data_IF_712053961311
#
_entry.id   IF_712053961311
#
_cell.length_a   1.000
_cell.length_b   1.000
_cell.length_c   1.000
_cell.angle_alpha   90.00
_cell.angle_beta   90.00
_cell.angle_gamma   90.00
#
_symmetry.space_group_name_H-M   'P 1'
#
loop_
_entity.id
_entity.type
_entity.pdbx_description
1 polymer ?
#
# COMPACT_ATOMS: atom_id res chain seq x y z
N UNK A 1 -41.24 -28.37 36.48
CA UNK A 1 -40.02 -28.29 37.82
C UNK A 1 -38.74 -28.08 37.33
N UNK A 2 -38.37 -26.36 37.89
CA UNK A 2 -37.35 -25.46 37.30
C UNK A 2 -36.21 -26.04 37.20
N UNK A 3 -35.24 -26.62 36.33
CA UNK A 3 -33.83 -26.18 36.61
C UNK A 3 -33.32 -24.84 36.38
N UNK A 4 -32.68 -24.18 37.64
CA UNK A 4 -32.48 -22.67 37.99
C UNK A 4 -30.74 -22.84 37.26
N UNK A 5 -30.73 -20.91 36.70
CA UNK A 5 -29.89 -21.58 36.04
C UNK A 5 -28.59 -20.68 36.86
N UNK A 6 -27.37 -20.79 36.95
CA UNK A 6 -26.38 -20.01 38.26
C UNK A 6 -25.71 -19.09 37.26
N UNK A 7 -25.91 -18.08 37.43
CA UNK A 7 -24.62 -16.76 36.97
C UNK A 7 -23.76 -16.98 37.85
N UNK A 8 -22.32 -17.06 37.52
CA UNK A 8 -20.90 -16.84 38.41
C UNK A 8 -20.77 -15.55 37.57
N UNK A 9 -20.70 -14.25 38.04
CA UNK A 9 -19.87 -13.23 38.27
C UNK A 9 -18.53 -13.32 38.60
N UNK A 10 -17.31 -13.54 37.82
CA UNK A 10 -16.05 -12.91 38.58
C UNK A 10 -15.20 -11.84 38.51
N UNK A 11 -15.45 -11.04 39.78
CA UNK A 11 -15.23 -9.51 40.02
C UNK A 11 -13.46 -9.32 39.16
N UNK A 12 -13.62 -8.38 38.68
CA UNK A 12 -12.06 -7.62 38.59
C UNK A 12 -11.80 -6.19 39.52
N UNK A 13 -10.64 -7.08 40.14
CA UNK A 13 -10.00 -6.25 41.17
C UNK A 13 -8.61 -5.45 40.87
N UNK A 14 -8.88 -4.02 40.31
CA UNK A 14 -8.19 -3.07 39.95
C UNK A 14 -7.11 -2.67 41.05
N UNK A 15 -5.82 -3.35 40.53
CA UNK A 15 -4.77 -2.67 41.60
C UNK A 15 -4.02 -1.55 40.53
N UNK A 16 -4.22 -0.14 40.98
CA UNK A 16 -3.43 0.92 40.61
C UNK A 16 -1.98 0.92 41.39
N UNK A 17 -0.92 1.03 40.66
CA UNK A 17 0.01 1.70 40.86
C UNK A 17 1.00 2.43 39.72
N UNK A 18 1.15 3.53 40.15
CA UNK A 18 1.87 4.47 39.34
C UNK A 18 3.49 4.28 39.13
N UNK A 19 4.28 4.67 38.48
CA UNK A 19 5.41 5.10 38.20
C UNK A 19 6.84 4.69 37.32
N UNK A 20 7.11 5.46 36.77
CA UNK A 20 8.29 4.86 35.70
C UNK A 20 8.19 4.35 34.29
N UNK A 21 9.08 5.58 33.54
CA UNK A 21 9.17 4.76 32.37
C UNK A 21 9.90 3.60 31.89
N UNK A 22 9.08 2.84 30.98
CA UNK A 22 10.34 1.76 30.47
C UNK A 22 9.39 0.70 29.66
N UNK A 23 8.81 0.52 28.60
CA UNK A 23 8.34 -0.61 27.48
C UNK A 23 6.93 -0.74 27.76
N UNK A 24 6.09 -0.88 26.25
CA UNK A 24 4.92 -1.53 26.24
C UNK A 24 5.01 -2.97 27.27
N UNK A 25 3.65 -3.10 27.90
CA UNK A 25 3.82 -4.32 28.72
C UNK A 25 2.54 -5.00 27.41
N UNK A 26 3.10 -6.10 27.31
CA UNK A 26 2.74 -6.47 26.81
C UNK A 26 1.12 -7.49 27.55
N UNK A 27 -0.05 -7.21 26.90
CA UNK A 27 -1.26 -7.54 27.58
C UNK A 27 -1.17 -9.14 27.74
N UNK A 28 -1.12 -9.59 29.18
CA UNK A 28 -1.42 -11.01 29.03
C UNK A 28 -2.75 -11.62 28.60
N UNK A 29 -2.29 -12.38 27.69
CA UNK A 29 -2.92 -13.49 27.41
C UNK A 29 -3.07 -14.77 27.87
N UNK A 30 -4.53 -14.90 28.54
CA UNK A 30 -4.59 -16.28 29.75
C UNK A 30 -4.77 -17.65 28.72
N UNK A 31 -3.87 -18.75 28.90
CA UNK A 31 -4.75 -19.87 28.64
C UNK A 31 -4.91 -20.82 29.70
N UNK A 32 -5.87 -22.09 28.90
CA UNK A 32 -6.19 -23.21 30.26
C UNK A 32 -5.41 -24.09 29.39
N UNK A 33 -4.42 -24.92 29.81
CA UNK A 33 -3.42 -26.05 29.74
C UNK A 33 -4.69 -27.33 29.59
N UNK A 34 -4.22 -27.93 28.48
CA UNK A 34 -4.99 -29.34 27.73
C UNK A 34 -4.20 -30.67 28.32
N UNK A 35 -4.53 -31.29 28.03
CA UNK A 35 -4.16 -33.06 28.66
C UNK A 35 -2.92 -33.21 27.93
N UNK A 36 -1.65 -32.99 28.52
CA UNK A 36 -0.33 -33.07 27.62
C UNK A 36 0.23 -31.73 26.76
N UNK A 37 0.01 -31.24 27.52
CA UNK A 37 0.76 -29.69 27.31
C UNK A 37 2.66 -29.73 28.66
N UNK A 38 3.07 -28.97 27.57
CA UNK A 38 4.10 -28.71 28.47
C UNK A 38 4.68 -26.97 27.92
N UNK A 39 5.37 -26.80 28.84
CA UNK A 39 5.51 -25.40 28.50
C UNK A 39 6.51 -25.34 27.06
N UNK A 40 7.20 -26.37 26.81
CA UNK A 40 8.01 -26.57 25.49
C UNK A 40 6.82 -26.42 24.30
N UNK A 41 5.91 -27.45 24.50
CA UNK A 41 4.81 -27.36 23.40
C UNK A 41 4.53 -26.34 23.40
N UNK A 42 3.76 -25.53 24.41
CA UNK A 42 2.95 -24.68 24.20
C UNK A 42 3.90 -23.24 23.82
N UNK A 43 5.08 -22.97 23.89
CA UNK A 43 5.93 -22.13 23.79
C UNK A 43 6.16 -22.36 22.16
N UNK A 44 6.10 -23.62 21.99
CA UNK A 44 6.03 -23.81 20.43
C UNK A 44 5.19 -23.42 19.35
N UNK A 45 3.96 -24.18 19.94
CA UNK A 45 2.58 -23.42 18.97
C UNK A 45 2.69 -21.68 19.07
N UNK A 46 2.73 -21.13 20.60
CA UNK A 46 2.33 -19.70 20.23
C UNK A 46 3.79 -18.82 19.85
N UNK A 47 4.84 -18.98 19.29
CA UNK A 47 6.41 -19.27 18.90
C UNK A 47 6.82 -18.07 19.93
N UNK A 48 6.33 -18.77 21.32
CA UNK A 48 7.16 -18.20 21.96
C UNK A 48 8.10 -19.05 23.41
N UNK A 49 9.73 -18.09 23.13
CA UNK A 49 10.55 -19.23 24.34
C UNK A 49 10.35 -19.33 25.17
N UNK A 50 10.39 -20.89 25.33
CA UNK A 50 10.37 -21.25 27.00
C UNK A 50 10.73 -20.80 27.82
N UNK A 51 11.74 -20.07 28.11
CA UNK A 51 11.87 -19.31 28.78
C UNK A 51 11.49 -17.79 28.92
N UNK A 52 10.70 -17.49 28.38
CA UNK A 52 10.00 -16.05 28.06
C UNK A 52 8.91 -17.12 29.11
N UNK A 53 7.93 -17.46 28.48
CA UNK A 53 7.20 -18.35 28.75
C UNK A 53 7.37 -18.79 30.35
N UNK A 54 8.14 -19.30 30.84
CA UNK A 54 8.68 -19.94 32.02
C UNK A 54 8.58 -18.54 33.36
N UNK A 55 9.41 -17.89 32.79
CA UNK A 55 9.42 -16.54 33.55
C UNK A 55 8.11 -15.51 33.64
N UNK A 56 7.05 -15.88 32.86
CA UNK A 56 5.98 -14.87 32.80
C UNK A 56 5.39 -15.36 33.93
N UNK A 57 5.25 -16.96 34.04
CA UNK A 57 4.52 -17.86 34.90
C UNK A 57 5.33 -18.23 36.18
N UNK A 58 6.30 -17.68 36.35
CA UNK A 58 7.17 -17.97 37.57
C UNK A 58 7.26 -19.09 38.19
N UNK A 59 7.80 -20.11 36.88
CA UNK A 59 7.93 -21.16 36.59
C UNK A 59 9.68 -21.82 35.98
N UNK A 60 9.82 -22.86 35.94
CA UNK A 60 11.06 -23.09 35.68
C UNK A 60 11.05 -24.27 35.23
N UNK A 61 11.90 -25.61 34.68
CA UNK A 61 12.15 -26.21 33.59
C UNK A 61 11.82 -27.65 34.43
N UNK A 62 11.68 -27.75 35.72
CA UNK A 62 10.75 -29.14 36.29
C UNK A 62 9.28 -28.43 36.65
N UNK A 63 8.76 -27.08 36.07
CA UNK A 63 7.59 -26.97 36.57
C UNK A 63 6.77 -27.77 35.32
N UNK A 64 5.26 -28.58 35.67
CA UNK A 64 4.77 -29.74 35.54
C UNK A 64 3.60 -28.77 35.49
N UNK A 65 2.56 -28.79 34.20
CA UNK A 65 1.45 -28.41 34.10
C UNK A 65 0.38 -29.54 34.18
N UNK A 66 -0.67 -28.72 34.80
CA UNK A 66 -1.74 -29.68 35.24
C UNK A 66 -3.24 -29.46 34.24
N UNK A 67 -3.85 -30.35 33.34
CA UNK A 67 -5.04 -30.00 32.67
C UNK A 67 -6.19 -28.98 33.65
N UNK A 68 -6.41 -27.75 32.92
CA UNK A 68 -7.01 -26.86 33.49
C UNK A 68 -5.83 -25.79 34.14
N UNK A 69 -4.93 -25.94 34.58
CA UNK A 69 -4.76 -24.75 34.96
C UNK A 69 -4.17 -24.12 34.58
N UNK A 70 -4.91 -22.05 34.49
CA UNK A 70 -4.20 -20.92 33.81
C UNK A 70 -3.19 -20.96 33.85
N UNK A 71 -2.55 -19.92 32.93
CA UNK A 71 -1.05 -19.70 32.82
C UNK A 71 -1.34 -18.56 31.55
N UNK A 72 -0.36 -17.38 32.14
CA UNK A 72 0.29 -16.15 31.34
C UNK A 72 0.75 -16.51 30.11
N UNK A 73 0.47 -16.51 28.81
CA UNK A 73 1.08 -16.30 27.71
C UNK A 73 1.91 -14.84 27.25
N UNK A 74 2.80 -14.67 26.95
CA UNK A 74 3.54 -13.14 27.01
C UNK A 74 3.91 -12.99 25.34
N UNK A 75 2.20 -12.86 25.01
CA UNK A 75 2.35 -12.62 23.42
C UNK A 75 2.39 -11.30 23.35
N UNK A 76 2.65 -10.62 22.51
CA UNK A 76 2.81 -9.00 22.32
C UNK A 76 1.96 -8.81 21.54
N UNK A 77 1.59 -7.40 21.99
CA UNK A 77 0.23 -6.68 21.62
C UNK A 77 -0.45 -6.54 19.98
N UNK A 78 0.95 -6.94 19.23
CA UNK A 78 0.69 -6.58 17.94
C UNK A 78 -0.01 -8.16 17.47
N UNK A 79 0.52 -9.62 17.89
CA UNK A 79 -0.34 -10.67 17.63
C UNK A 79 -1.59 -11.05 18.57
N UNK A 80 -2.44 -10.02 18.78
CA UNK A 80 -3.88 -10.00 19.63
C UNK A 80 -4.69 -9.61 18.46
N UNK A 81 -5.51 -9.88 18.48
CA UNK A 81 -7.02 -8.84 17.48
C UNK A 81 -8.36 -9.19 18.36
N UNK A 82 -8.21 -7.34 19.17
CA UNK A 82 -9.66 -7.63 20.04
C UNK A 82 -11.14 -7.53 18.97
N UNK A 83 -11.65 -8.33 19.28
CA UNK A 83 -13.05 -8.55 18.75
C UNK A 83 -14.00 -7.42 18.40
N UNK A 84 -14.74 -7.33 17.30
CA UNK A 84 -15.59 -6.37 16.88
C UNK A 84 -17.00 -7.03 16.90
N UNK A 85 -18.10 -5.96 16.80
CA UNK A 85 -19.63 -6.22 16.35
C UNK A 85 -19.42 -7.07 15.24
N UNK A 86 -19.68 -8.47 15.11
CA UNK A 86 -19.74 -9.25 13.85
C UNK A 86 -18.59 -9.62 13.25
N UNK A 87 -17.69 -10.08 13.88
CA UNK A 87 -16.59 -10.54 13.83
C UNK A 87 -17.09 -12.20 14.15
N UNK A 88 -16.32 -13.18 13.43
CA UNK A 88 -16.26 -14.36 13.15
C UNK A 88 -15.13 -15.10 12.94
N UNK A 89 -14.61 -16.26 13.43
CA UNK A 89 -12.90 -16.52 12.97
C UNK A 89 -12.63 -16.96 11.72
N UNK A 90 -13.84 -16.70 10.97
CA UNK A 90 -14.36 -17.02 9.39
C UNK A 90 -13.74 -15.36 8.81
N UNK A 91 -14.20 -14.44 8.79
CA UNK A 91 -14.15 -13.07 8.53
C UNK A 91 -12.55 -12.59 9.12
N UNK A 92 -12.32 -13.02 10.07
CA UNK A 92 -11.10 -12.88 10.54
C UNK A 92 -9.72 -13.25 9.77
N UNK A 93 -9.55 -14.48 9.66
CA UNK A 93 -9.19 -15.33 8.40
C UNK A 93 -8.86 -14.87 7.39
N UNK A 94 -10.14 -14.68 6.73
CA UNK A 94 -9.95 -13.77 5.26
C UNK A 94 -9.46 -12.71 4.92
N UNK A 95 -9.92 -11.80 6.42
CA UNK A 95 -9.07 -10.19 6.64
C UNK A 95 -7.42 -10.49 7.15
N UNK A 96 -7.36 -10.77 7.59
CA UNK A 96 -5.26 -11.19 7.54
C UNK A 96 -5.12 -12.34 6.31
N UNK A 97 -5.52 -13.04 6.24
CA UNK A 97 -5.03 -14.08 4.88
C UNK A 97 -4.36 -15.44 5.73
N UNK A 98 -4.92 -15.41 7.39
CA UNK A 98 -4.59 -16.65 7.91
C UNK A 98 -5.67 -17.80 7.20
N UNK A 99 -4.87 -19.05 7.50
CA UNK A 99 -5.98 -20.16 7.38
C UNK A 99 -6.91 -20.52 8.14
N UNK A 100 -8.33 -20.40 7.57
CA UNK A 100 -9.31 -20.80 8.97
C UNK A 100 -9.19 -22.05 10.23
N UNK A 101 -8.49 -22.90 9.57
CA UNK A 101 -8.04 -24.26 10.38
C UNK A 101 -7.60 -23.84 11.37
N UNK A 102 -5.51 -23.34 10.91
CA UNK A 102 -5.63 -22.84 11.59
C UNK A 102 -5.04 -21.93 13.07
N UNK A 103 -6.28 -20.83 12.53
CA UNK A 103 -6.54 -19.70 13.14
C UNK A 103 -7.56 -20.16 14.41
N UNK A 104 -8.56 -20.63 13.90
CA UNK A 104 -9.00 -22.21 15.33
C UNK A 104 -7.84 -22.72 16.11
N UNK A 105 -7.01 -23.52 15.95
CA UNK A 105 -6.02 -24.36 16.12
C UNK A 105 -5.31 -23.19 17.29
N UNK A 106 -5.04 -22.78 16.21
CA UNK A 106 -3.84 -21.07 17.58
C UNK A 106 -5.04 -21.06 18.85
N UNK A 107 -6.19 -20.73 18.28
CA UNK A 107 -7.03 -20.06 19.82
C UNK A 107 -7.87 -20.95 20.38
N UNK A 108 -7.42 -22.62 20.28
CA UNK A 108 -8.13 -23.44 21.01
C UNK A 108 -9.87 -23.36 20.98
N UNK A 109 -9.95 -22.61 19.29
CA UNK A 109 -11.80 -22.82 19.16
C UNK A 109 -11.20 -23.99 18.19
N UNK A 110 -13.00 -24.08 17.82
CA UNK A 110 -13.16 -24.82 16.50
C UNK A 110 -14.73 -24.59 15.80
N UNK A 111 -15.34 -24.87 14.92
CA UNK A 111 -16.19 -24.49 13.59
C UNK A 111 -17.23 -23.45 14.04
N UNK A 112 -17.74 -24.05 15.60
CA UNK A 112 -18.78 -23.62 16.57
C UNK A 112 -18.62 -22.90 17.17
N UNK A 113 -17.12 -22.50 17.66
CA UNK A 113 -16.73 -21.34 18.38
C UNK A 113 -17.47 -19.87 18.41
N UNK A 114 -18.05 -19.27 18.68
CA UNK A 114 -18.64 -17.93 18.42
C UNK A 114 -17.43 -17.10 19.54
N UNK A 115 -17.74 -15.88 18.77
CA UNK A 115 -16.83 -14.59 19.44
C UNK A 115 -17.78 -13.64 20.03
N UNK A 116 -17.69 -13.17 20.55
CA UNK A 116 -17.81 -11.84 21.56
C UNK A 116 -17.24 -11.02 21.49
N UNK A 117 -17.71 -9.70 21.35
CA UNK A 117 -16.83 -8.15 21.14
C UNK A 117 -16.38 -7.88 22.77
N UNK A 118 -15.19 -7.77 22.48
CA UNK A 118 -14.16 -7.54 23.33
C UNK A 118 -12.82 -9.22 23.19
N UNK A 119 -13.55 -9.84 23.05
CA UNK A 119 -12.66 -10.74 23.16
C UNK A 119 -11.27 -11.10 22.27
N UNK A 120 -10.42 -11.31 22.77
CA UNK A 120 -8.82 -11.70 22.36
C UNK A 120 -8.43 -13.23 21.39
N UNK A 121 -8.55 -12.91 20.10
CA UNK A 121 -8.07 -13.73 19.16
C UNK A 121 -6.42 -14.05 19.19
N UNK A 122 -6.01 -14.54 19.00
CA UNK A 122 -4.52 -14.80 19.02
C UNK A 122 -4.15 -14.92 17.59
N UNK A 123 -3.54 -14.19 16.45
CA UNK A 123 -3.04 -14.55 15.02
C UNK A 123 -1.55 -14.76 15.42
N UNK A 124 -1.29 -15.90 14.15
CA UNK A 124 -0.20 -16.41 13.74
C UNK A 124 1.08 -15.06 13.61
N UNK A 125 1.98 -15.26 14.02
CA UNK A 125 3.11 -14.32 13.34
C UNK A 125 3.15 -13.98 12.19
N UNK A 126 3.01 -15.08 11.56
CA UNK A 126 3.27 -15.18 10.19
C UNK A 126 2.27 -16.17 9.63
N UNK A 127 1.60 -15.69 8.39
CA UNK A 127 0.23 -16.49 7.16
C UNK A 127 1.00 -16.78 6.07
N UNK A 128 0.72 -17.97 5.97
CA UNK A 128 1.14 -18.58 4.62
C UNK A 128 0.14 -17.95 3.41
N UNK A 129 0.73 -17.42 2.56
CA UNK A 129 0.06 -17.09 0.88
C UNK A 129 0.55 -17.72 -0.14
N UNK A 130 -0.20 -18.60 -0.97
CA UNK A 130 0.12 -18.88 -2.40
C UNK A 130 0.28 -18.11 -3.69
N UNK A 131 1.42 -17.66 -3.63
CA UNK A 131 1.89 -16.92 -5.12
C UNK A 131 0.33 -17.16 -6.18
N UNK A 132 -0.68 -16.00 -6.38
CA UNK A 132 -1.26 -15.94 -7.57
C UNK A 132 -0.84 -15.36 -8.78
N UNK A 133 -1.13 -15.81 -10.14
CA UNK A 133 -0.74 -15.33 -11.36
C UNK A 133 -0.09 -13.74 -11.16
N UNK A 134 0.53 -12.95 -11.56
CA UNK A 134 0.80 -11.56 -11.45
C UNK A 134 1.44 -11.14 -10.28
N UNK A 135 1.45 -11.98 -9.27
CA UNK A 135 1.54 -11.61 -7.73
C UNK A 135 3.27 -11.30 -7.42
N UNK A 136 3.62 -10.00 -7.13
CA UNK A 136 4.90 -9.49 -6.76
C UNK A 136 5.01 -9.85 -5.45
N UNK A 137 6.09 -9.28 -4.73
CA UNK A 137 6.07 -8.77 -3.39
C UNK A 137 5.80 -7.53 -3.07
N UNK A 138 5.91 -6.97 -3.82
CA UNK A 138 4.94 -5.99 -3.46
C UNK A 138 3.39 -5.41 -3.94
N UNK A 139 2.87 -6.22 -4.56
CA UNK A 139 1.34 -6.00 -5.09
C UNK A 139 1.18 -7.28 -4.01
N UNK A 140 1.59 -8.45 -3.42
CA UNK A 140 1.35 -8.80 -1.56
C UNK A 140 1.29 -8.00 -0.56
N UNK A 141 2.48 -7.30 -0.73
CA UNK A 141 2.08 -6.09 0.42
C UNK A 141 1.50 -5.45 0.59
N UNK A 142 0.88 -4.76 -0.61
CA UNK A 142 -0.38 -4.09 -1.02
C UNK A 142 -1.38 -4.46 -0.26
N UNK A 143 -1.53 -5.57 -0.89
CA UNK A 143 -2.90 -6.47 -0.84
C UNK A 143 -3.28 -6.82 1.21
N UNK A 144 -1.88 -7.16 1.23
CA UNK A 144 -1.80 -7.35 2.70
C UNK A 144 -1.62 -5.89 4.42
N UNK A 145 -1.75 -5.26 3.40
CA UNK A 145 -0.93 -3.75 4.03
C UNK A 145 -0.14 -3.80 4.89
N UNK A 146 1.01 -4.51 4.67
CA UNK A 146 2.34 -4.80 5.43
C UNK A 146 3.84 -3.89 4.62
N UNK A 147 4.53 -4.47 5.73
CA UNK A 147 5.51 -3.61 5.28
C UNK A 147 6.51 -4.56 4.18
N UNK A 148 7.09 -4.04 2.82
CA UNK A 148 7.22 -4.47 1.76
C UNK A 148 9.00 -5.08 2.49
N UNK A 149 9.04 -4.49 3.00
CA UNK A 149 11.23 -4.65 3.07
C UNK A 149 10.91 -5.83 3.91
N UNK A 150 9.89 -5.80 5.21
CA UNK A 150 9.80 -6.76 6.18
C UNK A 150 9.22 -7.98 5.19
N UNK A 151 7.97 -8.33 4.25
CA UNK A 151 7.45 -9.28 3.68
C UNK A 151 8.99 -9.84 2.94
N UNK A 152 9.81 -8.81 2.42
CA UNK A 152 10.91 -9.33 1.72
C UNK A 152 11.64 -10.39 2.46
N UNK A 153 12.02 -9.41 3.79
CA UNK A 153 13.12 -10.32 4.59
C UNK A 153 12.69 -11.64 5.65
N UNK A 154 11.61 -11.50 5.61
CA UNK A 154 10.90 -12.95 6.30
C UNK A 154 10.93 -13.68 5.36
N UNK A 155 10.64 -13.51 3.69
CA UNK A 155 11.27 -14.77 2.97
C UNK A 155 12.42 -14.81 2.45
N UNK A 156 13.32 -14.57 3.16
CA UNK A 156 14.39 -14.64 2.70
C UNK A 156 14.94 -13.83 1.28
N UNK A 157 14.27 -13.29 0.57
CA UNK A 157 14.18 -12.46 -0.73
C UNK A 157 14.78 -10.99 -0.33
N UNK A 158 14.64 -10.70 -1.65
CA UNK A 158 15.29 -9.05 -2.32
C UNK A 158 14.18 -8.18 -3.50
N UNK A 159 14.76 -7.85 -3.25
CA UNK A 159 13.66 -6.77 -4.77
C UNK A 159 13.87 -7.62 -6.24
N UNK A 160 14.87 -7.98 -6.45
CA UNK A 160 15.12 -8.77 -7.58
C UNK A 160 14.87 -10.12 -7.56
N UNK A 161 13.75 -10.79 -6.60
CA UNK A 161 13.36 -12.15 -6.40
C UNK A 161 11.85 -12.10 -7.33
N UNK A 162 12.35 -12.99 -7.63
CA UNK A 162 10.45 -13.36 -8.70
C UNK A 162 9.80 -14.51 -7.87
N UNK A 163 8.54 -14.08 -7.89
CA UNK A 163 7.90 -14.52 -7.53
C UNK A 163 7.50 -16.03 -8.61
N UNK A 164 7.32 -17.07 -8.42
CA UNK A 164 7.14 -18.44 -9.09
C UNK A 164 5.44 -18.52 -8.43
N UNK A 165 4.44 -18.36 -9.80
CA UNK A 165 3.08 -19.20 -9.32
C UNK A 165 2.71 -20.23 -8.94
N UNK A 166 2.11 -20.52 -7.93
CA UNK A 166 1.95 -21.64 -6.29
C UNK A 166 3.24 -21.41 -5.41
N UNK A 167 4.03 -20.77 -5.78
CA UNK A 167 5.18 -20.65 -4.40
C UNK A 167 4.33 -20.43 -3.41
N UNK A 168 4.74 -20.84 -2.48
CA UNK A 168 4.44 -20.44 -0.80
C UNK A 168 5.45 -19.51 -0.44
N UNK A 169 4.71 -18.67 0.77
CA UNK A 169 5.40 -17.42 0.58
C UNK A 169 4.97 -16.98 2.16
N UNK A 170 5.85 -16.45 3.17
CA UNK A 170 4.84 -15.99 4.33
C UNK A 170 4.42 -14.90 4.40
N UNK A 171 3.91 -14.23 5.04
CA UNK A 171 3.00 -12.70 5.09
C UNK A 171 3.70 -12.54 6.95
N UNK A 172 3.46 -11.36 7.28
CA UNK A 172 3.91 -10.97 8.55
C UNK A 172 2.88 -10.28 9.05
N UNK A 173 1.81 -11.01 9.58
CA UNK A 173 0.58 -10.52 10.35
C UNK A 173 0.57 -9.62 11.35
N UNK A 174 2.00 -9.85 11.86
CA UNK A 174 1.51 -8.51 12.89
C UNK A 174 1.75 -7.19 12.98
N UNK A 175 2.67 -7.05 11.08
CA UNK A 175 2.87 -5.48 10.59
C UNK A 175 1.55 -4.87 10.11
N UNK A 176 0.52 -6.14 10.11
CA UNK A 176 -0.67 -5.42 9.80
C UNK A 176 -1.64 -4.54 10.77
N UNK A 177 -0.89 -4.57 12.13
CA UNK A 177 -1.61 -4.17 13.15
C UNK A 177 -0.87 -2.73 13.25
N UNK A 178 0.17 -2.39 13.21
CA UNK A 178 1.33 -1.59 12.85
C UNK A 178 1.51 0.02 11.85
N UNK A 179 0.11 -0.32 11.41
CA UNK A 179 -0.37 0.93 10.32
C UNK A 179 -0.55 1.96 11.07
N UNK A 180 -0.20 3.19 11.80
CA UNK A 180 -0.72 4.28 12.46
C UNK A 180 -1.72 4.67 11.19
N UNK A 181 -3.02 4.46 12.23
CA UNK A 181 -4.74 5.09 11.87
C UNK A 181 -3.95 6.85 12.05
N UNK A 182 -3.36 7.73 11.01
CA UNK A 182 -4.05 8.99 10.75
C UNK A 182 -5.07 9.25 10.88
N UNK A 183 -5.60 9.76 12.37
CA UNK A 183 -7.05 10.72 12.68
C UNK A 183 -8.06 10.84 11.96
N UNK A 184 -8.65 9.62 12.57
CA UNK A 184 -10.35 9.85 12.86
C UNK A 184 -10.78 10.67 13.58
N UNK A 185 -11.06 12.17 13.31
CA UNK A 185 -11.57 12.59 14.97
C UNK A 185 -13.39 12.51 14.86
N UNK A 186 -13.64 11.66 15.89
CA UNK A 186 -15.32 11.57 16.48
C UNK A 186 -15.58 12.56 17.28
N UNK A 187 -16.67 13.56 16.66
CA UNK A 187 -17.98 13.88 17.63
C UNK A 187 -18.55 14.82 16.81
N UNK A 188 -20.06 15.25 16.79
CA UNK A 188 -21.21 14.00 17.69
C UNK A 188 -22.39 14.19 16.90
N UNK A 189 -23.31 13.45 17.26
CA UNK A 189 -24.59 13.30 16.90
C UNK A 189 -25.83 14.17 16.51
N UNK A 190 -26.30 14.44 15.57
CA UNK A 190 -28.09 14.60 15.65
C UNK A 190 -28.39 13.87 13.99
N UNK A 191 -29.26 13.10 14.75
CA UNK A 191 -30.69 12.87 13.95
C UNK A 191 -31.26 12.89 12.50
N UNK A 192 -31.60 12.09 11.72
CA UNK A 192 -32.81 12.58 10.75
C UNK A 192 -33.72 13.69 10.71
N UNK A 193 -33.02 14.35 9.61
CA UNK A 193 -33.96 15.06 8.53
C UNK A 193 -34.14 15.66 7.06
N UNK A 194 -34.80 15.12 6.17
CA UNK A 194 -35.10 15.28 4.72
C UNK A 194 -34.82 16.99 4.64
N UNK A 195 -33.85 17.46 3.50
CA UNK A 195 -34.65 17.90 2.31
C UNK A 195 -33.47 18.78 1.42
N UNK A 196 -33.56 18.53 0.17
CA UNK A 196 -32.40 18.46 -0.58
C UNK A 196 -32.23 19.86 -1.05
N UNK A 197 -30.54 20.57 -0.75
CA UNK A 197 -29.94 21.00 -1.90
C UNK A 197 -28.71 21.78 -1.47
N UNK A 198 -27.37 20.68 -1.98
CA UNK A 198 -26.39 21.44 -1.20
C UNK A 198 -25.62 20.90 -2.17
N UNK A 199 -24.53 21.08 -3.15
CA UNK A 199 -23.25 20.58 -3.58
C UNK A 199 -22.42 19.92 -1.86
N UNK A 200 -22.43 18.23 -3.02
CA UNK A 200 -21.41 17.59 -1.99
C UNK A 200 -19.98 18.15 -1.70
N UNK A 201 -19.03 18.73 -0.85
CA UNK A 201 -18.09 18.60 -0.88
C UNK A 201 -17.43 17.36 0.23
N UNK A 202 -17.17 16.21 -1.24
CA UNK A 202 -16.55 15.07 -0.42
C UNK A 202 -14.61 15.57 -0.52
N UNK A 203 -14.29 15.32 0.96
CA UNK A 203 -13.35 16.33 1.54
C UNK A 203 -12.54 15.15 0.93
N UNK A 204 -12.33 13.95 0.40
CA UNK A 204 -11.36 13.26 -0.31
C UNK A 204 -11.58 12.63 -1.82
N UNK A 205 -10.00 11.81 -2.18
CA UNK A 205 -10.57 11.24 -3.30
C UNK A 205 -11.30 9.95 -3.34
N UNK A 206 -12.16 10.36 -4.42
CA UNK A 206 -13.29 8.87 -4.33
C UNK A 206 -13.15 8.14 -5.52
N UNK A 207 -13.74 7.15 -5.51
CA UNK A 207 -13.68 5.83 -7.45
C UNK A 207 -15.31 6.29 -7.30
N UNK A 208 -15.68 6.45 -8.63
CA UNK A 208 -16.99 5.94 -9.24
C UNK A 208 -16.59 4.90 -10.35
N UNK A 209 -17.83 4.60 -10.73
CA UNK A 209 -18.11 3.69 -11.98
C UNK A 209 -18.27 4.35 -13.32
N UNK A 210 -17.76 4.02 -14.54
CA UNK A 210 -18.54 4.10 -15.98
C UNK A 210 -18.81 2.69 -16.46
N UNK A 211 -19.55 2.74 -17.58
CA UNK A 211 -19.34 1.47 -18.23
C UNK A 211 -18.44 1.39 -19.82
N UNK A 212 -18.16 1.03 -20.18
CA UNK A 212 -17.11 0.43 -21.62
C UNK A 212 -17.49 -1.20 -22.43
N UNK A 213 -17.86 -0.64 -23.39
CA UNK A 213 -17.96 -1.66 -24.42
C UNK A 213 -17.30 -2.19 -25.29
N UNK A 214 -16.64 -3.31 -24.64
CA UNK A 214 -15.08 -4.12 -25.33
C UNK A 214 -15.02 -3.83 -27.20
N UNK A 215 -14.12 -3.27 -27.64
CA UNK A 215 -14.15 -2.85 -29.49
C UNK A 215 -13.02 -4.10 -29.64
N UNK A 216 -13.27 -4.55 -30.94
CA UNK A 216 -12.44 -4.96 -31.61
C UNK A 216 -10.91 -4.42 -31.90
N UNK A 217 -10.07 -5.11 -31.34
CA UNK A 217 -8.90 -4.80 -30.87
C UNK A 217 -8.32 -4.51 -29.36
N UNK A 218 -9.28 -4.20 -28.04
CA UNK A 218 -9.31 -3.90 -27.44
C UNK A 218 -8.52 -5.32 -26.35
N UNK A 219 -7.50 -4.93 -25.32
CA UNK A 219 -7.32 -5.52 -24.38
C UNK A 219 -7.30 -4.92 -23.23
N UNK A 220 -7.19 -5.58 -21.80
CA UNK A 220 -7.48 -4.92 -20.76
C UNK A 220 -6.37 -3.93 -20.03
N UNK A 221 -4.93 -4.03 -20.82
CA UNK A 221 -4.24 -3.62 -20.82
C UNK A 221 -4.02 -1.66 -21.92
N UNK A 222 -4.90 -1.97 -22.76
CA UNK A 222 -5.19 -0.62 -23.64
C UNK A 222 -6.42 -0.02 -23.03
N UNK A 223 -7.17 -0.82 -22.63
CA UNK A 223 -8.45 -0.22 -22.01
C UNK A 223 -7.94 0.84 -20.74
N UNK A 224 -7.66 0.12 -19.85
CA UNK A 224 -7.12 0.43 -19.05
C UNK A 224 -5.66 2.07 -19.07
N UNK A 225 -5.06 1.89 -19.88
CA UNK A 225 -4.49 2.65 -20.83
C UNK A 225 -4.82 3.94 -21.40
N UNK A 226 -6.46 3.58 -21.53
CA UNK A 226 -7.56 4.82 -22.74
C UNK A 226 -8.25 5.38 -20.96
N UNK A 227 -8.11 4.73 -20.19
CA UNK A 227 -9.02 5.27 -19.31
C UNK A 227 -7.70 6.00 -18.14
N UNK A 228 -6.46 5.94 -18.22
CA UNK A 228 -5.52 6.46 -17.04
C UNK A 228 -5.65 5.67 -15.61
N UNK A 229 -6.12 4.51 -15.74
CA UNK A 229 -6.12 3.50 -14.62
C UNK A 229 -4.74 2.30 -14.96
N UNK A 230 -4.45 1.53 -13.39
CA UNK A 230 -4.11 0.30 -13.85
C UNK A 230 -4.63 -0.67 -14.28
N UNK A 231 -4.25 -1.26 -14.95
CA UNK A 231 -4.94 -3.00 -15.77
C UNK A 231 -5.29 -3.81 -14.78
N UNK A 232 -4.79 -3.48 -13.07
CA UNK A 232 -5.13 -4.22 -12.11
C UNK A 232 -6.40 -4.06 -11.31
N UNK A 233 -6.75 -2.48 -11.54
CA UNK A 233 -7.58 -1.90 -11.46
C UNK A 233 -8.80 -2.33 -12.25
N UNK A 234 -8.81 -2.34 -13.48
CA UNK A 234 -9.61 -2.58 -14.44
C UNK A 234 -10.25 -4.42 -14.16
N UNK A 235 -8.96 -4.74 -13.85
CA UNK A 235 -9.45 -6.04 -14.15
C UNK A 235 -10.66 -7.12 -12.58
N UNK A 236 -9.49 -6.05 -11.79
CA UNK A 236 -10.39 -6.19 -10.16
C UNK A 236 -11.59 -5.86 -10.04
N UNK A 237 -12.17 -4.73 -11.16
CA UNK A 237 -13.71 -3.90 -10.96
C UNK A 237 -14.29 -4.63 -11.51
N UNK A 238 -14.00 -5.77 -12.86
CA UNK A 238 -14.43 -6.50 -13.40
C UNK A 238 -14.24 -8.26 -12.81
N UNK A 239 -14.33 -8.38 -12.04
CA UNK A 239 -13.72 -9.81 -11.62
C UNK A 239 -13.28 -10.67 -12.70
N UNK A 240 -12.52 -10.39 -13.45
CA UNK A 240 -11.31 -10.89 -14.42
C UNK A 240 -9.55 -11.06 -14.26
N UNK A 241 -9.19 -11.63 -14.84
CA UNK A 241 -7.74 -11.84 -14.40
C UNK A 241 -6.95 -11.66 -16.05
N UNK A 242 -5.42 -11.88 -16.08
CA UNK A 242 -4.68 -11.30 -16.95
C UNK A 242 -5.00 -12.38 -18.44
N UNK A 243 -5.58 -13.80 -17.95
CA UNK A 243 -5.87 -14.80 -18.86
C UNK A 243 -7.52 -14.53 -19.41
N UNK A 244 -8.36 -13.79 -18.76
CA UNK A 244 -9.11 -13.51 -19.46
C UNK A 244 -9.26 -12.90 -20.66
N UNK A 245 -9.83 -13.90 -21.88
CA UNK A 245 -10.10 -12.97 -22.76
C UNK A 245 -11.25 -11.99 -22.88
N UNK A 246 -11.25 -11.09 -23.14
CA UNK A 246 -12.33 -10.29 -23.41
C UNK A 246 -12.72 -9.95 -24.51
N UNK A 247 -14.49 -10.35 -24.96
CA UNK A 247 -15.29 -10.63 -25.46
C UNK A 247 -15.57 -9.02 -26.56
N UNK A 248 -16.00 -9.37 -27.96
CA UNK A 248 -16.37 -7.95 -28.40
C UNK A 248 -17.92 -8.04 -28.17
N UNK A 249 -18.23 -6.03 -27.46
CA UNK A 249 -19.24 -6.11 -26.77
C UNK A 249 -19.40 -6.30 -25.74
N UNK A 250 -18.64 -7.03 -24.71
CA UNK A 250 -18.82 -7.23 -22.96
C UNK A 250 -18.56 -5.78 -22.62
N UNK A 251 -19.77 -5.78 -21.70
CA UNK A 251 -19.64 -4.25 -21.25
C UNK A 251 -18.91 -4.91 -20.05
N UNK A 252 -17.88 -4.04 -19.54
CA UNK A 252 -16.82 -3.52 -18.51
C UNK A 252 -17.15 -1.98 -17.64
N UNK A 253 -17.13 -2.81 -16.04
CA UNK A 253 -17.00 -1.46 -15.39
C UNK A 253 -15.58 -0.57 -14.84
N UNK A 254 -15.89 0.03 -15.22
CA UNK A 254 -14.39 1.25 -15.17
C UNK A 254 -14.48 1.97 -13.96
N UNK A 255 -13.41 1.82 -13.49
CA UNK A 255 -13.00 2.97 -12.04
C UNK A 255 -12.22 4.42 -12.65
N UNK A 256 -13.40 5.28 -12.59
CA UNK A 256 -13.00 6.87 -12.36
C UNK A 256 -12.33 7.30 -11.03
N UNK A 257 -11.46 7.58 -10.99
CA UNK A 257 -10.64 8.01 -9.62
C UNK A 257 -11.39 9.98 -10.06
N UNK A 258 -11.85 10.57 -8.85
CA UNK A 258 -12.11 11.55 -8.72
C UNK A 258 -10.91 12.05 -8.07
N UNK A 259 -10.21 13.30 -8.40
CA UNK A 259 -9.43 13.76 -7.19
C UNK A 259 -9.60 15.39 -6.91
N UNK A 260 -10.44 15.53 -5.84
CA UNK A 260 -10.63 17.12 -5.25
C UNK A 260 -9.87 18.22 -5.61
N UNK A 261 -10.18 19.43 -5.83
CA UNK A 261 -9.29 20.12 -5.82
C UNK A 261 -8.88 20.63 -3.93
N UNK A 262 -7.64 20.78 -3.99
CA UNK A 262 -6.99 21.00 -2.77
C UNK A 262 -6.49 22.46 -2.87
N UNK A 263 -6.65 23.06 -1.58
CA UNK A 263 -6.07 24.29 -1.58
C UNK A 263 -4.45 24.62 -1.84
N UNK A 264 -4.54 26.04 -2.01
CA UNK A 264 -2.82 26.33 -1.94
C UNK A 264 -2.62 27.14 -1.09
N UNK A 265 -1.82 27.23 -0.73
CA UNK A 265 -1.03 28.69 0.17
C UNK A 265 -0.89 29.84 -0.69
N UNK A 266 -0.86 30.15 -1.55
CA UNK A 266 -0.83 31.13 -2.78
C UNK A 266 -0.54 30.72 -4.24
N UNK A 267 -0.49 31.19 -4.97
CA UNK A 267 -0.43 31.99 -6.46
C UNK A 267 0.74 30.90 -7.12
N UNK A 268 2.17 31.10 -6.13
CA UNK A 268 2.53 30.11 -6.80
C UNK A 268 3.00 29.00 -6.41
N UNK A 269 2.11 28.28 -5.53
CA UNK A 269 1.96 27.32 -5.23
C UNK A 269 1.47 26.07 -6.13
N UNK A 270 1.50 24.66 -5.98
CA UNK A 270 0.65 23.89 -6.61
C UNK A 270 -0.03 23.08 -5.45
N UNK A 271 -0.80 22.10 -5.78
CA UNK A 271 -1.25 21.14 -4.97
C UNK A 271 -0.53 19.93 -4.17
N UNK A 272 -0.82 19.95 -3.17
CA UNK A 272 0.28 18.49 -3.00
C UNK A 272 -0.75 17.40 -3.09
N UNK A 273 -0.36 16.63 -4.01
CA UNK A 273 -1.17 15.20 -4.37
C UNK A 273 0.29 14.12 -4.16
N UNK A 274 -0.64 13.09 -3.29
CA UNK A 274 0.27 12.13 -3.23
C UNK A 274 -0.08 11.21 -4.47
N UNK A 275 1.12 10.50 -5.00
CA UNK A 275 1.17 10.12 -6.00
C UNK A 275 0.05 8.59 -6.22
N UNK A 276 0.18 8.05 -4.97
CA UNK A 276 -0.85 7.08 -5.45
C UNK A 276 -1.92 7.19 -5.23
N UNK A 277 -2.58 7.77 -4.63
CA UNK A 277 -4.14 7.93 -4.57
C UNK A 277 -4.69 9.09 -5.49
N UNK A 278 -3.65 10.20 -5.82
CA UNK A 278 -4.00 11.53 -6.81
C UNK A 278 -3.71 11.61 -8.02
N UNK A 279 -1.90 11.97 -7.64
CA UNK A 279 -1.50 12.47 -8.85
C UNK A 279 -1.12 11.66 -10.21
N UNK A 280 -1.03 10.07 -10.39
CA UNK A 280 -0.93 9.33 -11.06
C UNK A 280 -2.69 8.96 -11.65
N UNK A 281 -3.23 9.55 -11.51
CA UNK A 281 -4.94 9.30 -12.05
C UNK A 281 -5.42 10.99 -11.90
N UNK A 282 -4.84 11.62 -11.72
CA UNK A 282 -4.99 13.18 -12.37
C UNK A 282 -3.95 13.12 -13.78
N UNK A 283 -3.22 12.89 -13.77
CA UNK A 283 -2.09 12.98 -14.42
C UNK A 283 -2.06 11.95 -15.45
N UNK A 284 -2.60 11.07 -16.06
CA UNK A 284 -2.76 9.68 -16.52
C UNK A 284 -1.69 9.41 -17.52
N UNK A 285 -1.47 8.47 -18.09
CA UNK A 285 0.14 7.98 -18.84
C UNK A 285 -0.86 8.30 -20.49
N UNK A 286 0.04 9.36 -20.72
CA UNK A 286 -0.65 9.80 -22.68
C UNK A 286 -0.54 11.41 -21.99
N UNK A 287 -0.79 11.67 -21.02
CA UNK A 287 -0.92 12.98 -21.13
C UNK A 287 0.07 14.19 -21.33
N UNK A 288 -0.04 15.34 -22.10
CA UNK A 288 0.90 16.14 -22.21
C UNK A 288 0.26 17.33 -21.25
N UNK A 289 1.84 17.97 -20.58
CA UNK A 289 1.57 19.19 -19.60
C UNK A 289 2.78 20.29 -19.55
N UNK A 290 2.13 21.30 -18.92
CA UNK A 290 3.02 22.55 -19.06
C UNK A 290 3.95 21.98 -17.67
N UNK A 291 5.60 21.96 -17.83
CA UNK A 291 6.31 21.84 -16.50
C UNK A 291 6.88 23.29 -16.12
N UNK A 292 6.65 23.73 -15.01
CA UNK A 292 7.44 25.43 -14.61
C UNK A 292 7.70 25.23 -13.47
N UNK A 293 9.42 25.36 -14.16
CA UNK A 293 10.59 25.59 -12.91
C UNK A 293 9.99 27.01 -11.79
N UNK A 294 10.01 26.15 -10.73
CA UNK A 294 9.53 27.17 -9.41
C UNK A 294 10.21 28.21 -9.34
N UNK A 295 11.71 28.16 -9.43
CA UNK A 295 12.76 29.22 -9.17
C UNK A 295 12.45 30.42 -10.39
N UNK A 296 12.43 29.99 -11.51
CA UNK A 296 12.41 30.49 -12.57
C UNK A 296 11.79 31.06 -13.61
N UNK A 297 10.55 30.37 -13.19
CA UNK A 297 9.16 30.69 -14.02
C UNK A 297 9.23 29.98 -15.48
N UNK A 298 10.35 29.99 -15.51
CA UNK A 298 10.78 29.41 -17.10
C UNK A 298 9.71 28.22 -17.30
N UNK A 299 9.16 27.54 -18.06
CA UNK A 299 8.01 26.80 -18.68
C UNK A 299 8.35 25.90 -20.13
N UNK A 300 8.54 24.43 -20.19
CA UNK A 300 8.23 23.73 -20.94
C UNK A 300 7.08 22.73 -21.50
N UNK A 301 7.07 22.36 -22.30
CA UNK A 301 5.93 21.27 -22.51
C UNK A 301 6.50 19.51 -22.63
N UNK A 302 5.96 18.42 -21.83
CA UNK A 302 6.46 17.08 -21.75
C UNK A 302 4.84 16.23 -21.69
N UNK A 303 5.51 15.42 -22.06
CA UNK A 303 4.58 13.95 -21.88
C UNK A 303 5.05 12.84 -21.04
N UNK A 304 4.12 12.79 -20.40
CA UNK A 304 4.22 11.64 -19.38
C UNK A 304 4.19 10.32 -20.66
N UNK A 305 5.16 9.34 -20.42
CA UNK A 305 5.19 8.03 -21.45
C UNK A 305 5.46 7.27 -20.46
N UNK A 306 5.75 7.29 -19.59
CA UNK A 306 5.94 5.84 -18.92
C UNK A 306 5.47 6.15 -16.76
N UNK A 307 6.20 5.75 -16.40
CA UNK A 307 5.92 5.75 -14.81
C UNK A 307 4.84 5.22 -14.42
N UNK A 308 5.52 4.00 -12.65
CA UNK A 308 4.43 3.28 -11.89
C UNK A 308 5.14 3.67 -10.56
N UNK A 309 6.09 4.15 -10.17
CA UNK A 309 6.53 4.92 -9.16
C UNK A 309 6.45 6.20 -8.86
N UNK A 310 6.63 7.08 -9.82
CA UNK A 310 6.66 8.29 -10.59
C UNK A 310 6.42 8.57 -11.99
N UNK A 311 5.81 9.99 -12.65
CA UNK A 311 5.95 10.35 -13.76
C UNK A 311 7.24 9.89 -14.52
N UNK A 312 7.43 8.81 -15.61
CA UNK A 312 8.48 9.04 -16.39
C UNK A 312 8.05 9.84 -17.54
N UNK A 313 8.93 11.18 -18.15
CA UNK A 313 8.52 12.04 -18.84
C UNK A 313 9.15 12.37 -19.76
N UNK A 314 8.82 12.63 -21.26
CA UNK A 314 9.88 12.75 -22.24
C UNK A 314 9.41 14.54 -22.87
N UNK A 315 10.35 15.31 -22.78
CA UNK A 315 10.31 16.76 -23.67
C UNK A 315 9.32 16.52 -25.32
N UNK A 316 8.44 17.44 -25.68
CA UNK A 316 7.70 17.52 -27.26
C UNK A 316 8.52 17.85 -27.83
N UNK A 317 9.77 18.73 -28.09
CA UNK A 317 9.89 19.17 -28.87
C UNK A 317 11.67 19.55 -28.52
N UNK A 318 12.59 19.98 -29.74
CA UNK A 318 13.66 20.25 -29.13
C UNK A 318 14.01 22.19 -28.71
N UNK A 319 12.96 22.28 -28.96
CA UNK A 319 12.33 23.77 -27.74
C UNK A 319 12.04 23.70 -26.65
N UNK A 320 11.66 22.79 -26.26
CA UNK A 320 11.19 22.26 -25.07
C UNK A 320 12.85 21.78 -23.71
N UNK A 321 13.58 21.27 -24.84
CA UNK A 321 14.95 20.81 -24.24
C UNK A 321 15.81 21.69 -23.85
N UNK A 322 15.61 22.68 -24.91
CA UNK A 322 16.78 23.56 -24.86
C UNK A 322 16.31 24.41 -23.79
N UNK A 323 15.44 24.59 -23.15
CA UNK A 323 14.46 25.69 -21.88
C UNK A 323 14.67 24.65 -20.68
N UNK A 324 14.61 23.39 -21.18
CA UNK A 324 15.18 22.21 -19.51
C UNK A 324 16.78 22.28 -19.58
N UNK A 325 17.37 22.20 -20.75
CA UNK A 325 19.01 22.72 -20.18
C UNK A 325 19.24 24.23 -19.94
N UNK A 326 18.47 25.79 -20.33
CA UNK A 326 18.99 26.63 -19.66
C UNK A 326 18.61 26.33 -18.06
N UNK A 327 17.88 25.54 -17.45
CA UNK A 327 17.25 25.69 -16.43
C UNK A 327 18.18 25.26 -15.04
N UNK A 328 18.43 24.04 -16.00
CA UNK A 328 19.59 23.28 -15.37
C UNK A 328 21.16 23.14 -15.54
N UNK A 329 21.47 24.00 -16.51
CA UNK A 329 22.95 24.09 -16.97
C UNK A 329 22.99 23.21 -17.68
N UNK A 330 21.95 22.33 -18.43
CA UNK A 330 22.38 21.13 -19.16
C UNK A 330 21.99 19.74 -18.80
N UNK A 331 22.29 18.37 -18.86
CA UNK A 331 21.60 17.11 -18.38
C UNK A 331 22.26 17.06 -17.15
N UNK A 332 21.11 16.66 -15.94
CA UNK A 332 21.70 17.24 -14.49
C UNK A 332 20.43 16.37 -13.77
N UNK A 333 21.20 15.37 -12.98
CA UNK A 333 20.19 14.86 -12.15
C UNK A 333 19.66 15.70 -10.56
N UNK A 334 20.21 17.02 -10.53
CA UNK A 334 19.92 17.74 -9.44
C UNK A 334 18.30 17.95 -9.22
N UNK A 335 17.47 17.72 -8.16
CA UNK A 335 16.26 17.87 -8.11
C UNK A 335 15.79 19.12 -7.79
N UNK A 336 15.22 19.51 -8.56
CA UNK A 336 14.45 20.94 -8.45
C UNK A 336 12.77 21.04 -8.11
N UNK A 337 12.02 22.44 -7.28
CA UNK A 337 11.15 21.88 -6.87
C UNK A 337 10.55 22.56 -8.28
N UNK A 338 9.36 21.82 -8.86
CA UNK A 338 8.34 22.10 -10.17
C UNK A 338 6.96 22.58 -10.16
N UNK A 339 6.46 22.85 -10.48
CA UNK A 339 5.03 23.33 -10.66
C UNK A 339 4.01 22.46 -12.03
N UNK A 340 3.57 21.73 -11.76
CA UNK A 340 2.57 20.79 -13.11
C UNK A 340 1.65 21.97 -13.28
N UNK A 341 1.16 22.27 -14.78
CA UNK A 341 0.32 22.56 -15.22
C UNK A 341 -0.79 21.99 -15.67
N UNK A 342 -2.07 21.23 -15.71
CA UNK A 342 -2.77 20.39 -16.41
C UNK A 342 -4.17 20.76 -16.15
N UNK A 343 -5.04 21.00 -17.02
CA UNK A 343 -6.47 20.82 -17.13
C UNK A 343 -6.87 22.06 -15.93
N UNK A 344 -6.12 23.20 -16.03
CA UNK A 344 -6.59 24.19 -15.14
C UNK A 344 -6.03 24.59 -13.99
N UNK A 345 -5.44 23.09 -13.48
CA UNK A 345 -5.07 22.69 -12.16
C UNK A 345 -3.12 23.08 -11.91
N UNK A 346 -2.96 23.37 -10.95
CA UNK A 346 -1.41 23.83 -10.30
C UNK A 346 -0.72 22.70 -9.33
N UNK A 347 -0.10 21.66 -9.61
CA UNK A 347 0.50 20.69 -8.79
C UNK A 347 1.57 20.73 -8.79
N UNK A 348 2.34 20.31 -7.41
CA UNK A 348 3.45 20.61 -6.71
C UNK A 348 4.14 19.41 -7.17
N UNK A 349 5.31 19.06 -7.25
CA UNK A 349 6.17 17.92 -8.27
C UNK A 349 7.62 18.67 -8.20
N UNK A 350 8.39 17.50 -8.13
CA UNK A 350 9.67 17.92 -8.62
C UNK A 350 10.55 17.34 -9.62
N UNK A 351 10.87 17.63 -10.75
CA UNK A 351 11.57 17.03 -11.56
C UNK A 351 13.47 16.63 -11.10
N UNK A 352 13.66 15.89 -11.70
CA UNK A 352 15.26 15.95 -12.90
C UNK A 352 15.34 16.08 -14.22
N UNK A 353 16.37 16.59 -14.44
CA UNK A 353 16.66 16.51 -16.24
C UNK A 353 17.60 16.39 -17.00
N UNK A 354 17.82 14.54 -16.39
CA UNK A 354 18.19 13.59 -16.65
C UNK A 354 17.73 12.88 -17.51
N UNK A 355 17.78 13.02 -18.90
CA UNK A 355 16.97 11.71 -19.95
C UNK A 355 17.98 10.20 -19.71
N UNK A 356 17.28 9.14 -19.58
CA UNK A 356 17.83 8.31 -19.53
C UNK A 356 17.08 6.65 -19.78
N UNK A 357 17.54 5.43 -19.99
CA UNK A 357 16.90 4.09 -20.48
C UNK A 357 16.05 4.47 -21.90
N UNK A 358 16.81 5.27 -22.87
CA UNK A 358 16.11 5.39 -24.20
C UNK A 358 17.28 5.28 -25.52
N UNK A 359 16.99 5.21 -26.20
CA UNK A 359 17.81 5.38 -27.79
C UNK A 359 16.70 5.57 -28.79
N UNK A 360 17.14 7.36 -29.38
CA UNK A 360 16.28 7.94 -30.24
C UNK A 360 16.58 6.84 -31.86
N UNK A 361 17.42 6.07 -31.57
CA UNK A 361 17.59 5.28 -33.16
C UNK A 361 16.72 4.43 -33.27
N UNK A 362 15.89 3.78 -32.54
CA UNK A 362 15.34 2.58 -31.87
C UNK A 362 13.53 3.08 -31.98
N UNK A 363 12.39 2.01 -32.00
CA UNK A 363 11.29 2.14 -31.73
C UNK A 363 11.10 2.39 -30.47
N UNK A 364 10.49 3.55 -29.86
CA UNK A 364 10.15 3.33 -28.46
C UNK A 364 8.94 1.95 -28.16
N UNK A 365 8.92 1.13 -26.74
CA UNK A 365 8.75 0.51 -26.19
C UNK A 365 9.44 -1.09 -26.88
N UNK A 366 10.19 -1.10 -27.86
CA UNK A 366 10.58 -2.04 -28.53
C UNK A 366 11.99 -2.39 -27.63
N UNK A 367 12.57 -3.58 -27.75
CA UNK A 367 13.74 -4.34 -27.24
C UNK A 367 14.87 -3.50 -27.72
N UNK A 368 16.36 -3.30 -27.15
CA UNK A 368 17.21 -2.65 -28.09
C UNK A 368 18.56 -2.87 -27.68
N UNK A 369 19.57 -3.16 -28.04
CA UNK A 369 20.83 -3.27 -27.88
C UNK A 369 21.52 -2.60 -26.81
N UNK A 370 21.10 -1.50 -27.00
CA UNK A 370 21.92 -0.35 -25.92
C UNK A 370 21.02 0.82 -25.56
N UNK A 371 20.68 1.28 -24.52
CA UNK A 371 19.99 2.94 -23.94
C UNK A 371 20.94 3.60 -23.61
N UNK A 372 20.67 4.97 -23.52
CA UNK A 372 20.94 6.15 -22.78
C UNK A 372 21.44 6.08 -21.29
N UNK A 373 22.36 6.48 -20.47
CA UNK A 373 22.50 6.67 -19.27
C UNK A 373 23.00 5.39 -18.28
N UNK A 374 23.77 4.44 -18.93
CA UNK A 374 24.19 3.36 -18.77
C UNK A 374 23.43 1.91 -18.39
N UNK A 375 22.35 1.73 -19.06
CA UNK A 375 21.22 1.32 -18.96
C UNK A 375 20.85 -0.13 -19.16
N UNK A 376 22.44 -0.01 -20.33
CA UNK A 376 22.49 -1.26 -21.52
C UNK A 376 21.49 -1.68 -21.92
N UNK A 377 21.64 -3.15 -22.62
CA UNK A 377 20.64 -3.49 -22.96
C UNK A 377 19.22 -3.60 -22.53
N UNK A 378 17.94 -3.37 -22.98
CA UNK A 378 16.48 -3.66 -23.05
C UNK A 378 15.62 -2.81 -23.29
N UNK A 379 14.44 -2.67 -22.76
CA UNK A 379 13.12 -1.81 -23.67
C UNK A 379 13.15 -0.45 -23.66
N UNK A 380 13.48 0.06 -24.71
CA UNK A 380 13.79 1.00 -25.02
C UNK A 380 12.78 2.18 -24.37
N UNK A 381 12.88 2.82 -23.34
CA UNK A 381 12.07 3.80 -23.18
C UNK A 381 11.69 5.70 -23.34
N UNK A 382 12.17 5.67 -24.94
CA UNK A 382 11.81 6.40 -25.13
C UNK A 382 10.94 6.47 -26.86
N UNK A 383 9.93 7.30 -26.17
CA UNK A 383 8.63 7.26 -26.97
C UNK A 383 8.59 8.21 -28.11
N UNK A 384 9.24 9.16 -27.83
CA UNK A 384 8.96 10.89 -29.02
C UNK A 384 10.87 11.06 -29.56
N UNK A 385 11.03 10.43 -30.44
CA UNK A 385 11.52 10.73 -31.80
C UNK A 385 12.11 11.98 -31.86
N UNK A 386 13.13 12.67 -32.03
CA UNK A 386 13.72 13.29 -32.41
C UNK A 386 13.85 14.66 -31.81
N UNK A 387 13.41 14.33 -30.57
CA UNK A 387 12.83 16.02 -29.20
C UNK A 387 14.20 15.97 -28.82
N UNK A 388 15.73 15.64 -28.80
CA UNK A 388 16.52 15.94 -28.49
C UNK A 388 16.91 15.26 -27.24
N UNK A 389 16.46 14.28 -26.76
CA UNK A 389 16.65 13.23 -25.62
C UNK A 389 17.00 12.13 -26.58
N UNK A 390 17.57 11.17 -25.48
CA UNK A 390 17.53 9.33 -25.40
C UNK A 390 16.83 8.89 -23.82
N UNK A 391 15.60 8.37 -24.24
CA UNK A 391 15.23 8.42 -23.28
C UNK A 391 14.20 8.99 -22.17
N UNK A 392 13.81 9.14 -21.06
CA UNK A 392 12.82 9.75 -20.16
C UNK A 392 13.76 10.61 -19.29
N UNK A 393 12.98 11.67 -18.17
CA UNK A 393 13.21 11.60 -17.06
C UNK A 393 12.20 11.57 -16.25
N UNK A 394 12.81 11.88 -14.64
CA UNK A 394 11.91 11.57 -13.64
C UNK A 394 11.07 12.72 -13.30
N UNK A 395 9.56 13.15 -13.14
CA UNK A 395 9.14 13.78 -12.55
C UNK A 395 8.45 12.75 -11.01
N UNK A 396 8.45 13.78 -10.04
CA UNK A 396 7.85 13.06 -8.57
C UNK A 396 6.80 14.17 -8.23
N UNK A 397 6.35 13.28 -7.54
CA UNK A 397 4.92 13.72 -6.43
C UNK A 397 5.28 13.23 -5.17
N UNK A 398 4.52 13.79 -4.44
CA UNK A 398 3.81 13.33 -2.68
C UNK A 398 4.28 11.51 -2.74
N UNK A 399 4.78 11.42 -1.76
CA UNK A 399 5.12 9.84 -1.32
C UNK A 399 5.34 8.80 -3.02
N UNK A 400 5.78 9.39 -3.45
CA UNK A 400 6.27 8.95 -5.36
C UNK A 400 8.08 8.67 -4.48
N UNK A 401 8.17 6.75 -5.66
CA UNK A 401 9.41 6.02 -4.76
C UNK A 401 10.50 6.19 -6.26
N UNK A 402 11.45 5.85 -5.80
CA UNK A 402 12.18 5.66 -6.83
C UNK A 402 12.15 4.17 -7.59
N UNK A 403 13.12 3.78 -8.81
CA UNK A 403 12.71 2.42 -9.15
C UNK A 403 13.79 1.74 -8.77
N UNK A 404 14.85 2.77 -8.35
CA UNK A 404 16.51 1.60 -7.86
C UNK A 404 15.74 0.75 -6.59
N UNK A 405 15.46 1.28 -5.90
CA UNK A 405 15.01 0.87 -4.36
C UNK A 405 13.95 0.64 -3.57
N UNK A 406 12.51 0.98 -4.28
CA UNK A 406 10.99 1.18 -4.16
C UNK A 406 11.02 2.54 -3.09
N UNK A 407 12.28 3.63 -2.79
CA UNK A 407 12.10 4.39 -1.12
C UNK A 407 12.03 5.30 -2.22
N UNK A 408 11.23 6.56 -0.59
CA UNK A 408 11.41 7.99 -0.99
C UNK A 408 12.63 8.28 -1.58
N UNK A 409 12.88 9.31 -2.60
CA UNK A 409 14.06 10.50 -2.42
C UNK A 409 13.79 11.43 -1.48
N UNK A 410 14.71 11.96 -0.39
CA UNK A 410 14.23 12.72 0.48
C UNK A 410 14.35 14.04 -0.31
N UNK A 411 15.50 13.98 -1.28
CA UNK A 411 15.22 15.70 -2.07
C UNK A 411 14.41 15.85 -2.98
N UNK A 412 13.85 14.72 -3.32
CA UNK A 412 12.44 15.13 -4.30
C UNK A 412 11.48 15.78 -2.97
N UNK A 413 11.57 14.78 -2.09
CA UNK A 413 9.93 14.82 -1.34
C UNK A 413 10.40 16.58 -0.90
N UNK A 414 11.76 16.88 -0.42
CA UNK A 414 11.87 18.02 0.06
C UNK A 414 11.34 18.95 -1.13
N UNK A 415 11.56 19.50 -2.00
CA UNK A 415 11.41 19.83 -3.40
C UNK A 415 10.04 20.15 -4.07
N UNK A 416 8.83 18.52 -3.68
CA UNK A 416 7.88 18.94 -3.74
C UNK A 416 6.91 19.65 -2.28
N UNK A 417 7.55 19.53 -1.27
CA UNK A 417 7.11 20.75 0.12
C UNK A 417 7.48 22.34 -0.82
N UNK A 418 8.51 21.99 -0.92
CA UNK A 418 8.62 23.66 -1.44
C UNK A 418 7.96 23.95 -2.44
N UNK A 419 7.64 23.66 -3.43
CA UNK A 419 6.03 23.99 -4.51
C UNK A 419 5.09 23.88 -3.88
N UNK A 420 4.87 23.30 -3.02
CA UNK A 420 3.69 23.06 -2.39
C UNK A 420 2.88 24.45 -1.30
N UNK A 421 4.35 24.69 -0.60
CA UNK A 421 4.17 25.88 0.30
C UNK A 421 3.91 25.37 1.80
N UNK A 422 4.52 24.01 1.79
CA UNK A 422 4.28 23.47 3.28
C UNK A 422 5.52 23.28 3.61
N UNK A 423 5.65 23.13 5.42
CA UNK A 423 7.42 23.02 6.14
C UNK A 423 7.47 22.43 6.58
#
# INVERSE_FOLDING_TARGET
MKLKKTVICGVLSIGIMAGSSGFAFAQNVNYKVQSGDTFWKIGQKYNISTAALLKANNANENTVLYPGQTIVLPIKDESVYIVQSGDTYWNISQKYGINFKELLALNNANENSMLNVGDKVILPATANYTVQKGDTYWTISQKFKVNFTELLKLNGANEKSYLDIGQVIKIPVTSMSQVPATSSNQNNNSTNTSNNNSGNNLSGPYITYTSYTVQKGDTAWSIAEKFGISMYELMEANNINSSTVLNIGQKLKIPVHNVPVKSTPGEKYGELLDWWTEAQYLIPRGSTFEVVDFYTGKSFFVKRTGGSNHADCETLTVKDINIMKEIWGGFSWVRRPVIIKYNGRKIAASMTAMPHAGNDSAPGGVWTSWRSGDYGAGTNYDYIKGNGIDGHFDIHFYNSTRHKDGKLDPNHQQCIKISAGVQ
#
